data_IF_061918658337
#
_entry.id   IF_061918658337
#
_cell.length_a   1.000
_cell.length_b   1.000
_cell.length_c   1.000
_cell.angle_alpha   90.00
_cell.angle_beta   90.00
_cell.angle_gamma   90.00
#
_symmetry.space_group_name_H-M   'P 1'
#
loop_
_entity.id
_entity.type
_entity.pdbx_description
1 polymer ?
#
# COMPACT_ATOMS: atom_id res chain seq x y z
N UNK A 1 -16.13 12.33 -3.10
CA UNK A 1 -15.36 13.10 -2.30
C UNK A 1 -14.56 14.41 -3.62
N UNK A 2 -15.06 15.63 -2.93
CA UNK A 2 -13.89 16.56 -3.42
C UNK A 2 -12.77 16.79 -2.32
N UNK A 3 -11.40 17.22 -3.03
CA UNK A 3 -10.22 17.56 -2.56
C UNK A 3 -10.10 18.97 -3.14
N UNK A 4 -9.56 20.02 -1.93
CA UNK A 4 -9.20 21.44 -2.71
C UNK A 4 -7.57 21.56 -1.98
N UNK A 5 -6.80 21.70 -3.41
CA UNK A 5 -5.75 21.80 -3.84
C UNK A 5 -4.84 23.09 -3.71
N UNK A 6 -3.74 23.78 -3.11
CA UNK A 6 -3.61 24.87 -3.08
C UNK A 6 -3.06 25.27 -4.90
N UNK A 7 -3.37 26.69 -5.19
CA UNK A 7 -2.95 26.32 -6.78
C UNK A 7 -1.52 26.08 -7.66
N UNK A 8 -1.00 26.53 -6.65
CA UNK A 8 0.82 25.90 -7.50
C UNK A 8 0.71 24.48 -7.00
N UNK A 9 0.36 23.85 -6.38
CA UNK A 9 0.20 22.18 -6.26
C UNK A 9 -0.69 21.49 -7.66
N UNK A 10 -2.05 22.39 -7.79
CA UNK A 10 -2.65 21.68 -8.83
C UNK A 10 -1.96 22.19 -10.18
N UNK A 11 -1.09 23.57 -10.56
CA UNK A 11 -0.33 23.24 -11.62
C UNK A 11 0.90 22.26 -11.92
N UNK A 12 1.23 21.83 -10.57
CA UNK A 12 2.48 20.89 -10.37
C UNK A 12 1.67 19.39 -10.83
N UNK A 13 0.58 19.24 -10.47
CA UNK A 13 0.12 18.02 -10.35
C UNK A 13 -0.13 18.04 -11.73
N UNK A 14 -0.86 18.71 -12.49
CA UNK A 14 -1.25 18.96 -14.30
C UNK A 14 -0.09 18.77 -14.83
N UNK A 15 1.02 19.15 -14.80
CA UNK A 15 2.17 19.44 -15.45
C UNK A 15 2.87 18.18 -15.72
N UNK A 16 3.22 16.91 -14.52
CA UNK A 16 3.27 16.17 -14.01
C UNK A 16 2.08 14.63 -14.99
N UNK A 17 0.81 15.02 -14.71
CA UNK A 17 0.17 14.35 -15.64
C UNK A 17 0.37 14.61 -17.09
N UNK A 18 0.69 15.71 -17.64
CA UNK A 18 1.04 15.86 -18.91
C UNK A 18 2.18 15.05 -19.41
N UNK A 19 3.27 15.26 -18.38
CA UNK A 19 4.48 14.80 -19.12
C UNK A 19 4.57 13.58 -19.16
N UNK A 20 3.32 12.50 -18.89
CA UNK A 20 2.91 11.42 -18.26
C UNK A 20 1.83 11.12 -19.57
N UNK A 21 1.32 11.72 -20.49
CA UNK A 21 0.58 11.59 -21.02
C UNK A 21 -0.87 11.14 -20.50
N UNK A 22 -1.23 11.64 -19.48
CA UNK A 22 -2.36 11.17 -18.35
C UNK A 22 -3.23 12.17 -17.98
N UNK A 23 -4.59 11.79 -17.78
CA UNK A 23 -5.71 12.96 -17.03
C UNK A 23 -5.07 13.29 -15.72
N UNK A 24 -5.55 14.33 -15.20
CA UNK A 24 -5.20 14.41 -14.05
C UNK A 24 -6.19 13.91 -12.62
N UNK A 25 -6.96 13.40 -12.99
CA UNK A 25 -7.71 12.56 -12.42
C UNK A 25 -6.83 10.74 -12.51
N UNK A 26 -7.03 10.56 -13.72
CA UNK A 26 -5.46 9.13 -13.38
C UNK A 26 -4.32 9.38 -12.81
N UNK A 27 -3.82 10.24 -13.29
CA UNK A 27 -2.49 10.51 -12.49
C UNK A 27 -2.65 10.50 -11.28
N UNK A 28 -3.63 11.63 -10.24
CA UNK A 28 -3.88 11.77 -9.34
C UNK A 28 -4.13 10.48 -8.26
N UNK A 29 -5.41 9.54 -8.78
CA UNK A 29 -5.40 8.19 -8.38
C UNK A 29 -4.36 7.26 -8.55
N UNK A 30 -3.85 7.12 -9.63
CA UNK A 30 -1.87 6.65 -9.53
C UNK A 30 -1.29 6.49 -8.18
N UNK A 31 -1.00 8.28 -8.26
CA UNK A 31 -0.03 8.29 -7.14
C UNK A 31 -0.32 8.38 -6.11
N UNK A 32 -2.19 8.42 -5.77
CA UNK A 32 -2.48 7.85 -4.49
C UNK A 32 -2.16 6.39 -3.89
N UNK A 33 -2.54 5.89 -4.90
CA UNK A 33 -2.38 4.35 -4.92
C UNK A 33 -1.02 3.79 -4.60
N UNK A 34 0.19 4.31 -5.35
CA UNK A 34 1.68 4.27 -4.97
C UNK A 34 2.19 4.93 -3.90
N UNK A 35 1.43 5.37 -3.16
CA UNK A 35 1.78 6.06 -1.78
C UNK A 35 1.41 5.24 -0.56
N UNK A 36 -0.17 4.59 -1.14
CA UNK A 36 -0.57 3.65 0.04
C UNK A 36 -0.47 2.71 -0.01
N UNK A 37 0.41 2.18 -1.09
CA UNK A 37 1.33 0.60 -0.99
C UNK A 37 2.32 0.71 -0.17
N UNK A 38 3.20 2.10 -0.56
CA UNK A 38 4.47 2.27 0.32
C UNK A 38 4.53 2.47 1.47
N UNK A 39 3.12 3.22 1.90
CA UNK A 39 3.09 3.02 3.65
C UNK A 39 2.60 2.17 3.85
N UNK A 40 1.68 0.92 3.24
CA UNK A 40 0.91 -0.21 3.76
C UNK A 40 2.67 -1.09 4.15
N UNK A 41 3.62 -0.94 2.86
CA UNK A 41 4.82 -2.15 3.13
C UNK A 41 5.58 -1.06 4.27
N UNK A 42 5.40 0.11 4.18
CA UNK A 42 5.97 0.34 5.65
C UNK A 42 5.87 0.04 6.89
N UNK A 43 4.77 0.09 7.12
CA UNK A 43 3.63 -0.62 8.51
C UNK A 43 3.79 -1.84 8.40
N UNK A 44 4.01 -2.65 7.76
CA UNK A 44 4.15 -4.09 7.68
C UNK A 44 5.29 -4.12 8.18
N UNK A 45 6.53 -3.73 7.37
CA UNK A 45 7.69 -4.08 7.88
C UNK A 45 8.36 -3.41 9.16
N UNK A 46 7.41 -2.19 9.80
CA UNK A 46 7.20 -2.62 11.47
C UNK A 46 6.64 -3.03 12.38
N UNK A 47 5.62 -3.81 11.85
CA UNK A 47 4.62 -4.69 12.13
C UNK A 47 5.69 -6.00 12.69
N UNK A 48 6.39 -6.54 11.43
CA UNK A 48 6.95 -7.73 11.01
C UNK A 48 7.92 -7.86 12.17
N UNK A 49 8.68 -6.57 12.60
CA UNK A 49 9.68 -6.15 13.45
C UNK A 49 8.88 -6.42 14.78
N UNK A 50 7.74 -6.32 14.92
CA UNK A 50 6.69 -6.40 16.12
C UNK A 50 6.76 -7.97 16.88
N UNK A 51 6.87 -8.88 16.03
CA UNK A 51 6.78 -10.01 16.17
C UNK A 51 8.29 -10.52 16.94
N UNK A 52 9.11 -10.53 17.53
CA UNK A 52 10.03 -11.36 17.91
C UNK A 52 9.90 -12.66 18.96
N UNK A 53 8.40 -12.73 19.12
CA UNK A 53 7.89 -14.01 20.38
C UNK A 53 7.57 -15.00 19.16
N UNK A 54 7.52 -14.39 17.48
CA UNK A 54 7.11 -16.20 16.86
C UNK A 54 7.67 -16.95 16.34
N UNK A 55 7.13 -18.23 17.21
CA UNK A 55 8.23 -19.44 17.53
C UNK A 55 8.56 -19.64 15.94
N UNK A 56 10.09 -20.52 15.75
CA UNK A 56 10.16 -20.83 14.30
C UNK A 56 8.97 -21.75 13.93
N UNK A 57 8.70 -21.86 12.76
CA UNK A 57 7.38 -22.39 12.01
C UNK A 57 6.00 -22.20 12.68
N UNK A 58 5.85 -20.69 13.11
CA UNK A 58 4.57 -20.60 13.16
C UNK A 58 3.76 -20.00 12.29
N UNK A 59 4.09 -19.84 10.83
CA UNK A 59 3.57 -19.36 9.70
C UNK A 59 3.11 -20.96 9.09
N UNK A 60 3.78 -21.81 9.06
CA UNK A 60 3.74 -23.00 8.83
C UNK A 60 2.08 -23.51 9.41
N UNK A 61 2.26 -23.80 10.88
CA UNK A 61 1.09 -23.63 11.76
C UNK A 61 -0.27 -23.06 11.61
N UNK A 62 0.14 -21.60 11.30
CA UNK A 62 -1.16 -21.03 10.76
C UNK A 62 -1.45 -21.50 9.47
N UNK A 63 -0.88 -21.76 8.22
CA UNK A 63 -1.50 -22.20 7.22
C UNK A 63 -1.81 -22.82 7.47
N UNK A 64 -1.12 -24.28 8.15
CA UNK A 64 -2.42 -25.24 8.31
C UNK A 64 -3.47 -25.33 8.88
N UNK A 65 -3.64 -24.32 9.91
CA UNK A 65 -4.62 -24.19 10.35
C UNK A 65 -5.96 -23.11 9.33
N UNK A 66 -5.01 -22.39 8.61
CA UNK A 66 -6.31 -21.59 7.81
C UNK A 66 -6.42 -22.64 6.82
N UNK A 67 -5.60 -23.60 5.92
CA UNK A 67 -5.97 -24.35 5.02
C UNK A 67 -6.83 -25.94 5.45
N UNK A 68 -6.69 -25.89 6.74
CA UNK A 68 -7.31 -27.21 7.32
C UNK A 68 -6.97 -28.36 7.16
N UNK A 69 -5.25 -28.20 6.89
CA UNK A 69 -4.71 -29.09 6.86
C UNK A 69 -5.05 -30.26 8.81
N UNK A 70 -5.29 -29.72 9.54
CA UNK A 70 -5.63 -30.54 11.01
C UNK A 70 -6.90 -31.60 10.48
N UNK A 71 -7.00 -32.12 9.71
CA UNK A 71 -7.68 -33.04 9.75
C UNK A 71 -7.59 -34.79 9.29
N UNK A 72 -6.59 -35.24 10.11
CA UNK A 72 -6.12 -36.36 10.00
C UNK A 72 -6.15 -37.20 11.64
#
# INVERSE_FOLDING_TARGET
>A
MTVELERKALFAARAAARAKGLSLSEWLSRVAWEQAVTEAAETSAGQCRLHPDEPPGWEDAALDRIFGQDAA
#
